data_IF_702845454415
#
_entry.id   IF_702845454415
#
_cell.length_a   1.000
_cell.length_b   1.000
_cell.length_c   1.000
_cell.angle_alpha   90.00
_cell.angle_beta   90.00
_cell.angle_gamma   90.00
#
_symmetry.space_group_name_H-M   'P 1'
#
loop_
_entity.id
_entity.type
_entity.pdbx_description
1 polymer ?
#
# COMPACT_ATOMS: atom_id res chain seq x y z
N UNK A 1 -1.80 -2.12 -17.23
CA UNK A 1 -1.30 -3.19 -16.75
C UNK A 1 0.08 -3.69 -16.21
N UNK A 2 0.09 -4.16 -15.18
CA UNK A 2 1.38 -3.97 -14.00
C UNK A 2 1.56 -5.95 -14.87
N UNK A 3 2.61 -6.37 -15.17
CA UNK A 3 3.37 -7.00 -16.00
C UNK A 3 3.34 -8.50 -14.36
N UNK A 4 2.87 -9.56 -14.86
CA UNK A 4 3.40 -10.91 -13.66
C UNK A 4 4.71 -10.76 -13.49
N UNK A 5 4.75 -11.82 -11.78
CA UNK A 5 4.10 -11.94 -11.28
C UNK A 5 3.39 -11.21 -10.04
N UNK A 6 2.32 -10.89 -9.75
CA UNK A 6 1.37 -9.99 -9.06
C UNK A 6 0.32 -10.75 -8.58
N UNK A 7 0.24 -11.09 -7.08
CA UNK A 7 -0.81 -11.42 -6.12
C UNK A 7 -2.24 -10.45 -5.91
N UNK A 8 -3.44 -10.25 -6.35
CA UNK A 8 -4.51 -9.26 -6.02
C UNK A 8 -4.78 -10.09 -4.80
N UNK A 9 -5.03 -9.54 -3.89
CA UNK A 9 -5.57 -10.11 -2.28
C UNK A 9 -6.85 -9.17 -2.31
N UNK A 10 -8.47 -9.20 -2.36
CA UNK A 10 -9.58 -8.69 -1.72
C UNK A 10 -9.93 -8.47 -0.52
N UNK A 11 -9.53 -7.56 0.45
CA UNK A 11 -10.07 -8.08 1.92
C UNK A 11 -11.09 -6.90 2.41
N UNK A 12 -12.15 -7.37 3.33
CA UNK A 12 -13.03 -6.52 3.85
C UNK A 12 -12.36 -6.09 4.80
N UNK A 13 -12.19 -4.77 5.09
CA UNK A 13 -11.41 -4.06 6.03
C UNK A 13 -12.15 -2.85 6.80
N UNK A 14 -12.20 -2.55 7.67
CA UNK A 14 -12.90 -1.86 8.61
C UNK A 14 -11.45 -0.08 7.61
N UNK A 15 -11.82 0.82 7.37
CA UNK A 15 -11.07 1.68 6.61
C UNK A 15 -10.11 2.57 7.69
N UNK A 16 -10.49 2.54 9.39
CA UNK A 16 -9.36 2.55 10.26
C UNK A 16 -8.19 1.75 10.31
N UNK A 17 -8.38 0.18 9.93
CA UNK A 17 -7.56 -0.97 10.33
C UNK A 17 -6.59 -1.11 9.06
N UNK A 18 -6.62 -0.10 7.64
CA UNK A 18 -5.73 -0.51 6.88
C UNK A 18 -4.68 0.20 6.78
N UNK A 19 -4.18 1.17 7.27
CA UNK A 19 -2.72 1.68 8.32
C UNK A 19 -1.93 0.49 9.30
N UNK A 20 -2.71 0.17 9.67
CA UNK A 20 -2.21 -1.22 10.95
C UNK A 20 -1.81 -2.21 10.05
N UNK A 21 -2.61 -2.78 9.11
CA UNK A 21 -2.50 -3.61 8.29
C UNK A 21 -1.23 -3.71 7.36
N UNK A 22 -0.81 -2.43 6.88
CA UNK A 22 0.25 -1.62 5.50
C UNK A 22 1.30 -1.65 6.69
N UNK A 23 1.19 -1.51 8.33
CA UNK A 23 1.89 -1.65 9.13
C UNK A 23 3.13 -3.13 9.45
N UNK A 24 1.85 -3.76 9.59
CA UNK A 24 1.96 -5.15 9.79
C UNK A 24 2.43 -5.71 9.09
N UNK A 25 1.83 -5.96 8.04
CA UNK A 25 2.69 -6.30 6.54
C UNK A 25 4.22 -5.70 6.42
N UNK A 26 4.34 -4.79 6.27
CA UNK A 26 5.48 -4.15 6.02
C UNK A 26 7.20 -4.65 6.95
N UNK A 27 6.54 -5.02 8.36
CA UNK A 27 6.80 -5.40 9.91
C UNK A 27 7.06 -7.04 9.20
N UNK A 28 6.24 -7.37 8.51
CA UNK A 28 6.30 -9.00 8.06
C UNK A 28 7.49 -9.50 6.82
N UNK A 29 7.62 -10.59 7.26
CA UNK A 29 8.75 -11.32 6.20
C UNK A 29 7.80 -11.68 5.06
N UNK A 30 6.71 -11.37 4.71
CA UNK A 30 6.22 -11.54 3.41
C UNK A 30 6.20 -10.51 2.35
N UNK A 31 6.75 -9.62 2.39
CA UNK A 31 7.22 -8.84 1.46
C UNK A 31 8.81 -8.72 1.26
N UNK A 32 9.25 -9.27 -0.28
CA UNK A 32 10.65 -8.83 -0.97
C UNK A 32 11.14 -7.51 -0.89
N UNK A 33 12.70 -7.52 -0.81
CA UNK A 33 12.91 -6.32 -0.83
C UNK A 33 12.84 -5.32 -1.66
N UNK A 34 11.90 -5.96 -3.19
CA UNK A 34 11.37 -4.73 -4.06
C UNK A 34 10.41 -4.75 -4.37
N UNK A 35 9.32 -5.18 -3.14
CA UNK A 35 8.12 -5.42 -3.27
C UNK A 35 7.31 -3.76 -3.59
N UNK A 36 6.64 -3.95 -4.64
CA UNK A 36 5.64 -2.43 -4.58
C UNK A 36 4.11 -3.21 -4.03
N UNK A 37 3.74 -2.45 -3.00
CA UNK A 37 2.05 -2.87 -2.68
C UNK A 37 1.33 -1.47 -3.23
N UNK A 38 0.45 -2.06 -3.68
CA UNK A 38 -0.75 -1.06 -4.27
C UNK A 38 -1.92 -0.81 -3.79
N UNK A 39 -2.32 0.52 -2.65
CA UNK A 39 -3.36 0.58 -2.30
C UNK A 39 -4.59 0.95 -3.26
N UNK A 40 -5.71 0.64 -3.36
CA UNK A 40 -6.98 1.28 -4.03
C UNK A 40 -7.74 1.62 -2.96
N UNK A 41 -8.21 3.36 -2.69
CA UNK A 41 -8.60 3.58 -1.43
C UNK A 41 -9.63 5.04 -1.93
N UNK A 42 -10.49 5.17 -1.26
CA UNK A 42 -11.45 6.13 -1.63
C UNK A 42 -10.64 7.53 -1.53
N UNK A 43 -10.73 9.10 -2.31
CA UNK A 43 -9.97 10.17 -2.30
C UNK A 43 -10.06 10.70 -0.64
N UNK A 44 -11.26 10.22 0.00
CA UNK A 44 -11.34 10.93 1.50
C UNK A 44 -10.03 10.69 2.42
N UNK A 45 -9.26 9.55 2.12
CA UNK A 45 -8.34 8.90 2.70
C UNK A 45 -6.49 9.15 2.28
N UNK A 46 -6.31 9.88 2.82
CA UNK A 46 -4.48 9.98 2.90
C UNK A 46 -3.46 9.13 3.19
N UNK A 47 -2.56 8.63 2.49
CA UNK A 47 -1.56 8.07 2.90
C UNK A 47 -0.09 8.71 2.62
N UNK A 48 0.02 10.09 2.11
CA UNK A 48 1.17 10.76 1.93
C UNK A 48 2.37 10.78 3.00
N UNK A 49 2.59 9.75 3.87
CA UNK A 49 3.23 9.34 5.00
C UNK A 49 3.64 8.01 5.17
N UNK A 50 4.83 7.42 5.38
CA UNK A 50 5.32 6.06 5.50
C UNK A 50 4.43 5.34 6.75
N UNK A 51 4.28 4.58 6.40
CA UNK A 51 3.51 3.44 6.92
C UNK A 51 4.47 2.26 7.55
N UNK A 52 4.99 2.25 9.19
CA UNK A 52 5.88 1.30 9.42
C UNK A 52 7.28 1.70 8.38
N UNK A 53 7.64 0.35 7.37
CA UNK A 53 8.63 0.40 6.71
C UNK A 53 7.84 0.51 4.56
N UNK A 54 6.71 1.00 4.44
CA UNK A 54 6.23 1.21 3.80
C UNK A 54 6.41 2.60 3.23
N UNK A 55 6.68 3.13 2.30
CA UNK A 55 6.93 4.40 1.78
C UNK A 55 5.88 4.82 1.02
N UNK A 56 5.35 5.83 1.22
CA UNK A 56 4.22 6.19 -0.28
C UNK A 56 5.46 6.73 -1.67
N UNK A 57 5.45 6.33 -3.33
CA UNK A 57 6.36 6.53 -4.03
C UNK A 57 4.99 7.10 -4.64
N UNK A 58 3.99 7.56 -5.17
CA UNK A 58 3.23 7.78 -6.35
C UNK A 58 1.95 7.39 -5.56
N UNK A 59 1.16 8.69 -6.24
CA UNK A 59 -0.42 8.17 -5.88
C UNK A 59 -1.26 9.21 -7.20
N UNK A 60 -2.40 8.33 -7.34
CA UNK A 60 -2.88 8.02 -8.65
C UNK A 60 -4.24 8.86 -8.53
N UNK A 61 -5.24 9.64 -9.04
CA UNK A 61 -6.62 9.90 -8.77
C UNK A 61 -7.63 9.48 -10.09
N UNK A 62 -8.32 8.75 -10.12
CA UNK A 62 -9.58 8.27 -10.71
C UNK A 62 -10.95 8.42 -10.01
N UNK A 63 -11.46 9.10 -10.82
CA UNK A 63 -12.72 9.67 -10.09
C UNK A 63 -12.76 9.74 -8.31
N UNK A 64 -13.68 9.29 -8.02
CA UNK A 64 -14.13 9.05 -6.81
C UNK A 64 -12.79 7.94 -5.62
N UNK A 65 -11.66 7.45 -6.65
CA UNK A 65 -10.73 6.39 -6.50
C UNK A 65 -9.50 6.97 -6.54
N UNK A 66 -8.68 6.86 -5.24
CA UNK A 66 -7.09 6.60 -5.13
C UNK A 66 -6.33 5.26 -5.41
N UNK A 67 -4.96 5.30 -6.38
CA UNK A 67 -4.33 4.11 -5.96
C UNK A 67 -3.23 4.98 -5.62
N UNK A 68 -2.25 4.33 -4.84
CA UNK A 68 -1.24 4.96 -3.82
C UNK A 68 -0.40 3.37 -4.21
N UNK A 69 1.39 3.99 -4.44
CA UNK A 69 1.95 2.96 -5.05
C UNK A 69 2.50 3.09 -3.10
N UNK A 70 3.57 1.81 -2.43
CA UNK A 70 4.50 1.98 -1.41
C UNK A 70 5.06 1.02 -1.73
N UNK A 71 6.78 1.80 -1.68
CA UNK A 71 7.91 0.90 -1.94
C UNK A 71 8.35 0.68 -0.27
N UNK A 72 8.34 -0.83 -0.17
CA UNK A 72 9.74 -1.31 0.53
C UNK A 72 10.66 -0.59 0.83
N UNK A 73 11.13 0.24 2.28
CA UNK A 73 12.25 0.85 2.68
C UNK A 73 12.55 0.26 3.79
N UNK A 74 13.52 -0.58 4.25
CA UNK A 74 13.99 -1.28 5.25
C UNK A 74 14.39 -0.38 6.41
N UNK A 75 15.29 1.06 5.39
CA UNK A 75 15.90 1.93 5.96
C UNK A 75 14.99 3.24 7.24
N UNK A 76 14.03 2.93 6.89
CA UNK A 76 13.02 3.56 7.75
C UNK A 76 12.76 2.89 9.14
#
# INVERSE_FOLDING_TARGET
>A
YLDPPYINVELNLSQNSVPDLLIAISDSNLLADDAKVILRHPTSVNYERCLGKLRPVRTKTYGSMQFTWFQYDPQI
#
